data_IF_729604248490
#
_entry.id   IF_729604248490
#
_cell.length_a   1.000
_cell.length_b   1.000
_cell.length_c   1.000
_cell.angle_alpha   90.00
_cell.angle_beta   90.00
_cell.angle_gamma   90.00
#
_symmetry.space_group_name_H-M   'P 1'
#
loop_
_entity.id
_entity.type
_entity.pdbx_description
1 polymer ?
#
# COMPACT_ATOMS: atom_id res chain seq x y z
N UNK A 1 -4.22 -44.81 13.92
CA UNK A 1 -3.48 -44.32 14.02
C UNK A 1 -3.85 -43.46 11.95
N UNK A 2 -4.92 -42.63 11.83
CA UNK A 2 -5.02 -41.84 10.85
C UNK A 2 -4.39 -40.80 10.22
N UNK A 3 -3.65 -40.59 9.13
CA UNK A 3 -2.99 -39.77 8.28
C UNK A 3 -4.21 -38.90 7.89
N UNK A 4 -3.63 -37.08 8.10
CA UNK A 4 -4.34 -36.58 7.76
C UNK A 4 -3.54 -36.18 6.82
N UNK A 5 -4.28 -35.53 5.57
CA UNK A 5 -3.45 -35.44 4.33
C UNK A 5 -3.58 -34.05 4.39
N UNK A 6 -2.17 -33.11 3.72
CA UNK A 6 -1.91 -31.89 3.83
C UNK A 6 -3.37 -31.85 2.68
N UNK A 7 -3.60 -30.19 2.73
CA UNK A 7 -4.55 -29.64 1.59
C UNK A 7 -3.50 -29.11 0.56
N UNK A 8 -3.46 -29.52 -0.86
CA UNK A 8 -2.91 -28.75 -1.94
C UNK A 8 -3.35 -27.64 -2.14
N UNK A 9 -1.68 -26.53 -2.66
CA UNK A 9 -2.08 -25.30 -2.88
C UNK A 9 -2.62 -25.54 -4.06
N UNK A 10 -4.05 -24.86 -4.37
CA UNK A 10 -4.94 -24.58 -5.81
C UNK A 10 -4.10 -23.99 -6.55
N UNK A 11 -4.06 -24.56 -7.66
CA UNK A 11 -3.70 -24.15 -9.13
C UNK A 11 -4.16 -22.85 -9.44
N UNK A 12 -3.83 -21.68 -9.91
CA UNK A 12 -4.02 -20.95 -10.27
C UNK A 12 -4.17 -20.63 -11.74
N UNK A 13 -4.94 -20.81 -12.46
CA UNK A 13 -5.17 -21.07 -13.65
C UNK A 13 -3.96 -20.14 -14.89
N UNK A 14 -3.65 -20.86 -15.84
CA UNK A 14 -2.89 -20.92 -16.38
C UNK A 14 -3.40 -19.57 -17.52
N UNK A 15 -2.73 -18.54 -17.99
CA UNK A 15 -3.07 -17.40 -18.89
C UNK A 15 -2.87 -18.09 -20.52
N UNK A 16 -4.18 -18.04 -21.09
CA UNK A 16 -3.93 -18.27 -22.58
C UNK A 16 -3.06 -17.51 -23.48
N UNK A 17 -2.20 -17.92 -24.36
CA UNK A 17 -1.44 -17.52 -25.28
C UNK A 17 -1.95 -16.54 -25.71
N UNK A 18 -1.36 -15.32 -25.95
CA UNK A 18 -1.77 -14.23 -27.08
C UNK A 18 -2.29 -14.21 -28.11
N UNK A 19 -3.12 -14.33 -28.57
CA UNK A 19 -3.46 -14.07 -30.21
C UNK A 19 -3.17 -12.57 -30.34
N UNK A 20 -2.73 -12.59 -31.72
CA UNK A 20 -2.49 -10.94 -32.73
C UNK A 20 -3.49 -11.08 -33.36
N UNK A 21 -4.16 -10.09 -33.09
CA UNK A 21 -5.33 -9.84 -34.11
C UNK A 21 -4.88 -8.96 -35.25
N UNK A 22 -5.19 -9.09 -36.63
CA UNK A 22 -4.62 -8.16 -37.55
C UNK A 22 -5.46 -6.68 -36.93
N UNK A 23 -4.65 -5.66 -37.19
CA UNK A 23 -5.41 -4.83 -37.08
C UNK A 23 -6.19 -4.03 -38.60
N UNK A 24 -7.61 -3.14 -38.01
CA UNK A 24 -8.26 -2.80 -39.36
C UNK A 24 -7.45 -1.77 -40.24
N UNK A 25 -8.01 -1.58 -41.37
CA UNK A 25 -7.14 -0.09 -42.04
C UNK A 25 -7.82 0.95 -42.08
N UNK A 26 -7.15 1.99 -41.85
CA UNK A 26 -7.95 3.09 -42.05
C UNK A 26 -8.57 4.13 -41.34
N UNK A 27 -7.80 4.79 -40.39
CA UNK A 27 -8.34 6.25 -39.89
C UNK A 27 -6.92 6.97 -40.08
N UNK A 28 -7.24 8.08 -39.97
CA UNK A 28 -6.16 9.26 -40.39
C UNK A 28 -5.55 9.52 -38.96
N UNK A 29 -3.93 9.47 -39.33
CA UNK A 29 -2.71 9.10 -38.14
C UNK A 29 -3.35 10.96 -37.28
N UNK A 30 -3.83 10.74 -36.29
CA UNK A 30 -4.15 11.58 -35.16
C UNK A 30 -2.60 12.09 -35.09
N UNK A 31 -2.41 13.41 -35.18
CA UNK A 31 -1.23 14.25 -35.32
C UNK A 31 -0.72 13.85 -34.00
N UNK A 32 0.92 13.18 -33.97
CA UNK A 32 1.16 13.56 -32.55
C UNK A 32 1.52 13.97 -32.37
N UNK A 33 1.47 14.20 -30.83
CA UNK A 33 2.05 15.71 -29.59
C UNK A 33 3.35 16.10 -29.92
N UNK A 34 3.90 17.19 -30.06
CA UNK A 34 5.45 18.29 -30.22
C UNK A 34 6.37 17.09 -29.16
N UNK A 35 7.47 17.05 -29.70
CA UNK A 35 8.55 15.78 -28.82
C UNK A 35 8.84 16.70 -27.41
N UNK A 36 8.38 18.01 -26.99
CA UNK A 36 8.82 18.35 -25.32
C UNK A 36 7.71 17.75 -24.84
N UNK A 37 6.43 17.57 -24.92
CA UNK A 37 5.36 17.37 -24.66
C UNK A 37 5.41 15.70 -24.01
N UNK A 38 5.82 14.96 -25.07
CA UNK A 38 6.46 13.39 -24.90
C UNK A 38 7.27 13.29 -23.91
N UNK A 39 8.65 14.36 -23.68
CA UNK A 39 9.24 13.85 -23.03
C UNK A 39 8.85 14.53 -21.39
N UNK A 40 7.95 15.52 -21.19
CA UNK A 40 7.37 15.69 -20.04
C UNK A 40 6.54 14.55 -19.40
N UNK A 41 5.68 14.77 -20.51
CA UNK A 41 4.79 13.34 -20.19
C UNK A 41 5.75 11.88 -19.65
N UNK A 42 6.65 11.41 -20.47
CA UNK A 42 7.52 10.34 -20.26
C UNK A 42 8.25 10.57 -18.77
N UNK A 43 8.42 11.66 -18.23
CA UNK A 43 9.28 12.02 -17.18
C UNK A 43 8.41 11.86 -16.14
N UNK A 44 7.03 12.77 -16.03
CA UNK A 44 5.94 12.49 -14.97
C UNK A 44 5.73 10.98 -15.05
N UNK A 45 5.25 10.17 -15.79
CA UNK A 45 5.11 8.49 -15.49
C UNK A 45 6.16 8.04 -14.93
N UNK A 46 8.04 8.49 -15.59
CA UNK A 46 9.09 7.52 -14.73
C UNK A 46 8.84 8.22 -13.28
N UNK A 47 8.52 9.47 -12.76
CA UNK A 47 8.19 10.04 -11.74
C UNK A 47 6.99 9.09 -10.53
N UNK A 48 6.00 8.68 -11.03
CA UNK A 48 5.08 7.66 -10.68
C UNK A 48 5.40 6.57 -10.47
N UNK A 49 5.63 5.92 -11.34
CA UNK A 49 6.56 4.74 -11.46
C UNK A 49 7.31 4.18 -10.44
N UNK A 50 8.20 5.31 -9.96
CA UNK A 50 9.01 5.55 -8.84
C UNK A 50 8.47 5.51 -7.30
N UNK A 51 7.29 6.44 -7.76
CA UNK A 51 6.68 6.28 -5.99
C UNK A 51 6.06 5.20 -5.73
N UNK A 52 5.42 4.81 -6.95
CA UNK A 52 5.01 2.79 -6.93
C UNK A 52 5.78 2.42 -5.94
N UNK A 53 7.34 2.10 -6.19
CA UNK A 53 8.44 1.43 -6.11
C UNK A 53 8.51 1.65 -4.78
N UNK A 54 9.06 2.82 -4.61
CA UNK A 54 9.14 3.07 -3.08
C UNK A 54 8.30 2.59 -2.31
N UNK A 55 7.16 3.16 -2.48
CA UNK A 55 5.74 2.59 -1.43
C UNK A 55 6.03 1.18 -1.36
N UNK A 56 5.83 0.44 -2.64
CA UNK A 56 6.13 -1.24 -2.59
C UNK A 56 7.15 -1.43 -1.00
N UNK A 57 8.44 -0.75 -1.72
CA UNK A 57 9.56 -1.13 -0.49
C UNK A 57 9.22 -0.89 0.79
N UNK A 58 8.97 0.51 1.34
CA UNK A 58 8.74 0.83 2.03
C UNK A 58 7.53 -0.15 2.98
N UNK A 59 6.58 -0.71 2.52
CA UNK A 59 5.27 -1.12 3.05
C UNK A 59 6.06 -2.46 3.17
N UNK A 60 6.76 -3.06 2.30
CA UNK A 60 7.74 -4.33 2.50
C UNK A 60 8.53 -3.99 3.23
N UNK A 61 8.89 -3.21 3.75
CA UNK A 61 9.91 -2.52 5.45
C UNK A 61 8.97 -2.51 6.59
N UNK A 62 7.71 -1.68 6.38
CA UNK A 62 7.00 -2.05 7.72
C UNK A 62 6.40 -3.49 7.14
N UNK A 63 5.83 -3.83 6.79
CA UNK A 63 5.01 -5.49 7.42
C UNK A 63 6.09 -6.24 7.88
N UNK A 64 7.50 -5.84 7.64
CA UNK A 64 8.24 -6.96 8.65
C UNK A 64 8.30 -6.56 10.07
N UNK A 65 8.60 -4.97 10.25
CA UNK A 65 9.16 -4.38 11.72
C UNK A 65 7.55 -4.32 12.24
N UNK A 66 5.90 -4.46 11.56
CA UNK A 66 5.26 -5.09 12.18
C UNK A 66 4.89 -6.28 12.51
N UNK A 67 5.18 -7.30 11.75
CA UNK A 67 5.60 -8.46 12.49
C UNK A 67 6.36 -8.99 13.13
N UNK A 68 7.31 -8.00 13.58
CA UNK A 68 8.71 -8.37 14.84
C UNK A 68 7.88 -7.85 15.75
N UNK A 69 7.26 -6.58 15.91
CA UNK A 69 6.55 -5.55 16.88
C UNK A 69 5.44 -6.58 17.41
N UNK A 70 4.75 -6.65 16.55
CA UNK A 70 3.19 -8.11 16.63
C UNK A 70 3.90 -9.59 17.83
N UNK A 71 5.08 -9.99 17.44
CA UNK A 71 5.73 -11.40 17.52
C UNK A 71 5.86 -10.77 19.39
N UNK A 72 6.73 -9.81 19.48
CA UNK A 72 7.57 -9.69 20.62
C UNK A 72 6.35 -8.90 21.74
N UNK A 73 5.72 -8.31 21.20
CA UNK A 73 4.14 -8.32 22.70
C UNK A 73 3.25 -8.90 22.33
N UNK A 74 3.31 -10.32 22.17
CA UNK A 74 2.21 -11.30 21.68
C UNK A 74 1.72 -11.27 23.06
N UNK A 75 2.17 -11.73 24.04
CA UNK A 75 1.76 -11.81 25.40
C UNK A 75 1.52 -11.25 26.70
N UNK A 76 1.81 -9.38 26.98
CA UNK A 76 2.00 -8.70 27.58
C UNK A 76 0.59 -7.68 26.85
N UNK A 77 1.10 -6.99 25.94
CA UNK A 77 0.69 -5.36 25.15
C UNK A 77 0.15 -6.17 23.43
N UNK A 78 -0.99 -7.23 23.38
CA UNK A 78 -0.98 -7.66 22.07
C UNK A 78 -1.15 -6.21 21.05
N UNK A 79 -0.22 -6.22 20.19
CA UNK A 79 -0.72 -5.09 18.88
C UNK A 79 -1.46 -5.82 17.85
N UNK A 80 -2.76 -5.45 17.46
CA UNK A 80 -3.47 -5.21 16.41
C UNK A 80 -3.39 -6.06 15.45
N UNK A 81 -3.74 -7.02 14.42
CA UNK A 81 -2.82 -7.62 13.47
C UNK A 81 -2.95 -6.94 12.28
N UNK A 82 -2.94 -5.65 12.28
CA UNK A 82 -2.92 -4.01 11.26
C UNK A 82 -2.39 -2.70 11.26
N UNK A 83 -1.40 -2.96 10.44
CA UNK A 83 -0.76 -1.06 10.72
C UNK A 83 -1.03 -0.31 9.29
N UNK A 84 -1.41 0.93 10.11
CA UNK A 84 -1.23 1.94 8.73
C UNK A 84 -0.09 2.69 8.88
N UNK A 85 0.00 3.18 7.52
CA UNK A 85 1.36 4.07 7.13
C UNK A 85 0.66 5.32 6.14
N UNK A 86 0.75 6.36 6.51
CA UNK A 86 0.52 7.72 5.78
C UNK A 86 1.87 7.99 4.40
N UNK A 87 1.52 8.13 3.49
CA UNK A 87 2.56 7.95 2.63
C UNK A 87 2.97 9.19 2.55
N UNK A 88 4.06 10.06 2.48
CA UNK A 88 4.41 11.31 2.16
C UNK A 88 5.76 11.35 1.30
N UNK A 89 5.89 11.63 0.14
CA UNK A 89 6.84 11.94 -0.95
C UNK A 89 7.57 13.33 -0.27
N UNK A 90 8.81 13.29 -0.84
CA UNK A 90 9.62 14.51 -0.50
C UNK A 90 10.72 14.43 -1.56
N UNK A 91 11.46 15.53 -1.55
CA UNK A 91 12.51 15.67 -2.71
C UNK A 91 13.92 15.27 -1.93
N UNK A 92 14.63 14.66 -2.14
CA UNK A 92 16.43 14.82 -1.22
C UNK A 92 16.95 16.14 -1.72
N UNK A 93 17.76 16.53 -0.32
CA UNK A 93 18.39 17.57 -0.61
C UNK A 93 19.39 17.64 -1.62
N UNK A 94 20.07 16.36 -1.87
CA UNK A 94 21.42 16.72 -2.16
C UNK A 94 21.16 16.51 -3.99
N UNK A 95 19.89 16.44 -4.63
CA UNK A 95 19.71 16.29 -5.77
C UNK A 95 17.63 15.83 -6.31
N UNK A 96 17.68 15.54 -7.87
CA UNK A 96 15.95 15.49 -8.32
C UNK A 96 15.76 13.92 -7.44
N UNK A 97 16.24 13.39 -6.24
CA UNK A 97 15.62 12.07 -6.12
C UNK A 97 14.74 12.51 -5.10
N UNK A 98 13.24 11.41 -5.82
CA UNK A 98 12.33 11.45 -4.60
C UNK A 98 12.66 10.13 -3.83
N UNK A 99 12.11 10.51 -2.48
CA UNK A 99 11.94 9.63 -1.29
C UNK A 99 10.67 9.46 -1.06
N UNK A 100 10.36 8.37 -0.23
CA UNK A 100 9.10 8.08 0.63
C UNK A 100 9.25 8.21 1.79
N UNK A 101 8.59 8.83 2.66
CA UNK A 101 8.79 8.86 4.33
C UNK A 101 7.51 8.73 5.03
N UNK A 102 6.96 7.81 6.21
CA UNK A 102 5.56 7.85 6.15
C UNK A 102 5.58 7.56 8.27
N UNK A 103 4.20 8.49 8.23
CA UNK A 103 3.86 8.28 9.47
C UNK A 103 3.00 7.14 9.77
N UNK A 104 2.98 6.22 10.97
CA UNK A 104 2.67 5.08 11.29
C UNK A 104 2.09 5.28 12.35
N UNK A 105 0.60 4.44 12.21
CA UNK A 105 -0.12 4.17 13.32
C UNK A 105 -0.14 2.39 13.14
N UNK A 106 -0.07 2.02 14.74
CA UNK A 106 -0.62 0.71 14.88
C UNK A 106 -1.01 0.74 16.40
N UNK A 107 -2.30 0.00 16.00
CA UNK A 107 -3.11 0.00 17.44
C UNK A 107 -2.58 -1.78 18.59
N UNK A 108 -3.22 -1.55 19.36
CA UNK A 108 -3.19 -2.48 20.33
C UNK A 108 -4.06 -3.52 20.34
N UNK A 109 -4.33 -4.53 20.59
CA UNK A 109 -5.39 -5.67 20.17
C UNK A 109 -6.27 -5.73 20.69
N UNK A 110 -7.59 -5.19 20.48
CA UNK A 110 -9.08 -5.20 21.11
C UNK A 110 -10.31 -5.31 19.82
N UNK A 111 -11.56 -5.46 20.56
CA UNK A 111 -12.50 -5.66 19.92
C UNK A 111 -12.94 -4.72 19.05
N UNK A 112 -12.33 -3.52 19.14
CA UNK A 112 -12.55 -2.25 18.27
C UNK A 112 -11.57 -2.14 17.02
N UNK A 113 -10.92 -3.37 17.45
CA UNK A 113 -9.43 -3.46 16.01
C UNK A 113 -9.41 -4.72 15.35
N UNK A 114 -10.33 -5.54 15.84
CA UNK A 114 -10.49 -7.51 15.62
C UNK A 114 -10.92 -7.14 13.88
N UNK A 115 -11.64 -6.12 13.63
CA UNK A 115 -11.93 -5.99 12.21
C UNK A 115 -11.50 -4.75 11.31
N UNK A 116 -10.68 -4.96 10.38
CA UNK A 116 -10.13 -3.96 9.57
C UNK A 116 -11.10 -2.83 8.53
N UNK A 117 -11.82 -3.96 7.90
CA UNK A 117 -12.86 -2.86 7.37
C UNK A 117 -13.85 -1.91 8.15
N UNK A 118 -13.45 -2.35 9.46
CA UNK A 118 -14.34 -1.77 10.51
C UNK A 118 -13.58 -0.48 11.31
N UNK A 119 -12.41 -0.64 10.91
CA UNK A 119 -11.25 -0.17 12.01
C UNK A 119 -11.14 1.19 11.29
N UNK A 120 -10.66 0.68 9.52
CA UNK A 120 -10.91 2.28 8.70
C UNK A 120 -12.18 3.04 8.62
N UNK A 121 -12.65 1.99 8.33
CA UNK A 121 -14.57 3.22 8.92
C UNK A 121 -14.58 3.78 9.76
N UNK A 122 -13.99 3.55 11.55
CA UNK A 122 -14.48 4.22 12.68
C UNK A 122 -13.10 5.23 12.68
N UNK A 123 -11.80 5.21 11.68
CA UNK A 123 -10.89 5.98 11.64
C UNK A 123 -11.06 7.00 10.46
N UNK A 124 -11.17 6.82 9.90
CA UNK A 124 -12.00 7.78 8.69
C UNK A 124 -12.69 8.58 9.73
N UNK A 125 -13.80 8.58 10.42
CA UNK A 125 -14.86 9.41 10.80
C UNK A 125 -14.37 10.33 12.06
N UNK A 126 -13.26 9.73 13.07
CA UNK A 126 -12.61 10.39 14.14
C UNK A 126 -11.91 11.02 13.07
N UNK A 127 -10.73 10.96 11.99
CA UNK A 127 -10.04 12.19 11.50
C UNK A 127 -10.54 13.03 10.83
N UNK A 128 -12.01 12.65 10.66
CA UNK A 128 -12.97 14.00 9.97
C UNK A 128 -13.54 14.94 11.18
N UNK A 129 -14.05 14.44 12.19
CA UNK A 129 -14.55 14.71 13.38
C UNK A 129 -13.63 16.04 14.35
N UNK A 130 -12.45 14.88 14.40
CA UNK A 130 -10.79 15.33 15.29
C UNK A 130 -10.58 16.84 14.43
N UNK A 131 -10.65 16.52 12.64
CA UNK A 131 -10.02 17.85 12.29
C UNK A 131 -11.16 19.24 12.11
N UNK A 132 -12.64 18.42 11.84
CA UNK A 132 -13.79 19.87 12.14
C UNK A 132 -13.50 20.57 13.55
N UNK A 133 -13.13 19.71 14.76
CA UNK A 133 -13.26 20.14 15.88
C UNK A 133 -11.67 21.01 16.08
N UNK A 134 -10.53 20.45 15.71
CA UNK A 134 -9.27 21.45 15.96
C UNK A 134 -8.60 22.10 15.06
N UNK A 135 -8.79 23.67 15.10
CA UNK A 135 -7.95 24.70 14.10
C UNK A 135 -6.33 23.76 13.86
N UNK A 136 -6.06 23.58 13.13
CA UNK A 136 -4.19 23.03 12.88
C UNK A 136 -4.23 21.73 12.80
N UNK A 137 -5.02 20.69 12.95
CA UNK A 137 -5.27 19.68 13.03
C UNK A 137 -4.05 19.03 12.16
N UNK A 138 -2.82 18.16 12.42
CA UNK A 138 -1.92 17.97 11.70
C UNK A 138 -2.09 16.37 11.47
N UNK A 139 -2.57 15.48 10.25
CA UNK A 139 -2.66 13.88 10.07
C UNK A 139 -1.43 13.46 10.53
N UNK A 140 -0.03 13.92 10.30
CA UNK A 140 1.19 13.20 10.27
C UNK A 140 0.98 13.03 11.72
N UNK A 141 0.92 14.55 12.64
CA UNK A 141 1.39 14.67 14.32
C UNK A 141 -0.03 13.84 15.03
N UNK A 142 -1.28 13.71 15.30
CA UNK A 142 -2.78 14.08 15.57
C UNK A 142 -3.05 11.87 15.52
N UNK A 143 -2.38 11.67 14.15
CA UNK A 143 -3.02 10.32 13.95
C UNK A 143 -1.69 9.14 14.10
N UNK A 144 -0.89 9.40 13.97
CA UNK A 144 0.12 8.51 14.00
C UNK A 144 0.90 8.41 15.24
N UNK A 145 1.60 7.06 15.36
CA UNK A 145 2.16 6.74 16.39
C UNK A 145 3.98 6.93 16.80
N UNK A 146 4.10 7.12 15.29
CA UNK A 146 5.45 7.83 14.75
C UNK A 146 5.51 7.96 13.24
N UNK A 147 6.17 9.24 13.81
CA UNK A 147 6.59 9.55 12.21
C UNK A 147 8.33 9.19 11.79
N UNK A 148 8.65 9.32 10.61
CA UNK A 148 10.28 9.10 10.26
C UNK A 148 10.77 10.27 10.50
N UNK A 149 12.15 10.10 11.41
CA UNK A 149 12.97 10.98 12.08
C UNK A 149 13.26 12.07 10.82
N UNK A 150 13.45 11.74 9.17
CA UNK A 150 13.95 12.55 8.37
C UNK A 150 12.80 12.75 7.66
N UNK A 151 11.72 12.78 7.82
CA UNK A 151 10.58 13.25 7.23
C UNK A 151 10.54 15.34 7.04
N UNK A 152 10.79 15.35 6.18
CA UNK A 152 10.98 16.77 5.82
C UNK A 152 9.65 17.50 6.38
N UNK A 153 9.77 19.20 6.30
CA UNK A 153 8.70 19.51 6.75
C UNK A 153 7.85 20.17 5.47
N UNK A 154 8.44 19.98 4.30
CA UNK A 154 7.27 20.40 3.25
C UNK A 154 7.16 19.25 2.03
N UNK A 155 7.39 17.85 2.64
CA UNK A 155 7.01 16.47 2.79
C UNK A 155 5.39 16.64 2.41
N UNK A 156 4.84 16.16 0.88
CA UNK A 156 3.50 16.10 0.41
C UNK A 156 2.67 14.74 0.17
N UNK A 157 1.71 14.78 0.34
CA UNK A 157 0.87 13.05 0.90
C UNK A 157 0.56 12.68 -0.41
N UNK A 158 0.92 11.18 -0.86
CA UNK A 158 0.72 10.44 -2.04
C UNK A 158 0.40 9.56 -1.56
N UNK A 159 -0.10 8.97 -0.63
CA UNK A 159 -1.04 8.00 -0.12
C UNK A 159 -1.41 6.95 1.02
N UNK A 160 -1.64 5.75 1.00
CA UNK A 160 -1.89 4.98 2.19
C UNK A 160 -1.50 3.46 2.42
N UNK A 161 -0.66 2.92 2.91
CA UNK A 161 -0.64 1.44 3.00
C UNK A 161 -0.93 0.93 4.46
N UNK A 162 -1.56 0.19 4.09
CA UNK A 162 -2.05 -1.06 5.26
C UNK A 162 -1.55 -2.39 5.20
N UNK A 163 -0.70 -2.75 6.39
CA UNK A 163 0.17 -3.99 6.69
C UNK A 163 -0.70 -4.98 7.29
N UNK A 164 -1.33 -5.85 6.74
CA UNK A 164 -1.97 -7.01 7.87
C UNK A 164 -1.48 -8.26 8.02
N UNK A 165 -1.34 -8.90 9.23
CA UNK A 165 -0.63 -10.20 9.66
C UNK A 165 -1.85 -11.07 9.19
N UNK A 166 -3.21 -10.66 9.48
CA UNK A 166 -4.12 -11.76 8.51
C UNK A 166 -4.12 -11.71 7.28
N UNK A 167 -3.55 -12.86 6.60
CA UNK A 167 -3.66 -13.23 5.27
C UNK A 167 -4.50 -14.23 4.80
N UNK A 168 -5.17 -14.35 3.67
CA UNK A 168 -5.17 -16.04 2.93
C UNK A 168 -5.03 -17.12 3.63
N UNK A 169 -4.07 -17.25 3.69
CA UNK A 169 -3.63 -18.14 4.68
C UNK A 169 -3.37 -18.63 5.57
N UNK A 170 -4.23 -17.60 6.52
CA UNK A 170 -5.01 -17.70 7.75
C UNK A 170 -4.49 -16.54 8.75
N UNK A 171 -5.50 -16.24 9.67
CA UNK A 171 -5.34 -15.05 11.14
C UNK A 171 -4.35 -15.17 11.63
N UNK A 172 -3.81 -13.92 11.99
CA UNK A 172 -2.62 -13.71 12.91
C UNK A 172 -2.56 -14.55 14.14
N UNK A 173 -3.73 -14.59 14.81
CA UNK A 173 -3.99 -16.22 16.09
C UNK A 173 -2.72 -17.87 15.62
N UNK A 174 -3.67 -17.91 14.19
CA UNK A 174 -3.15 -19.17 13.90
C UNK A 174 -1.98 -19.05 13.44
N UNK A 175 -1.57 -18.02 12.65
CA UNK A 175 0.22 -17.76 12.26
C UNK A 175 0.98 -17.71 13.47
N UNK A 176 0.50 -17.24 14.30
CA UNK A 176 1.54 -17.01 15.66
C UNK A 176 1.70 -17.98 16.17
N UNK A 177 0.89 -19.25 16.21
CA UNK A 177 0.46 -20.38 16.79
C UNK A 177 1.73 -21.02 16.44
N UNK A 178 1.63 -21.40 15.34
CA UNK A 178 2.37 -22.44 13.98
C UNK A 178 3.86 -21.78 13.74
N UNK A 179 4.14 -20.41 14.14
CA UNK A 179 6.16 -20.06 13.92
C UNK A 179 6.47 -20.10 14.85
N UNK A 180 7.69 -20.38 14.37
CA UNK A 180 9.05 -20.56 15.80
C UNK A 180 9.53 -18.93 15.91
N UNK A 181 9.18 -18.25 14.65
CA UNK A 181 9.71 -16.80 14.98
C UNK A 181 9.20 -15.59 14.29
N UNK A 182 9.20 -14.43 14.61
CA UNK A 182 8.62 -13.27 14.03
C UNK A 182 8.56 -13.29 12.06
N UNK A 183 9.57 -14.00 11.71
CA UNK A 183 10.43 -14.28 10.42
C UNK A 183 9.30 -15.02 9.73
N UNK A 184 8.49 -16.03 10.23
CA UNK A 184 7.88 -16.91 9.64
C UNK A 184 6.64 -15.97 9.49
N UNK A 185 6.18 -15.56 9.96
CA UNK A 185 4.96 -14.65 10.01
C UNK A 185 4.63 -13.91 8.85
N UNK A 186 3.47 -14.52 7.97
CA UNK A 186 3.59 -13.87 6.83
C UNK A 186 2.60 -12.17 6.99
N UNK A 187 2.47 -11.48 5.51
CA UNK A 187 1.56 -10.18 5.51
C UNK A 187 1.18 -10.13 4.32
N UNK A 188 0.04 -9.40 4.16
CA UNK A 188 -0.55 -8.85 2.97
C UNK A 188 -0.25 -7.27 3.27
N UNK A 189 0.00 -6.58 2.54
CA UNK A 189 0.23 -5.22 2.29
C UNK A 189 -0.59 -4.71 1.10
N UNK A 190 -1.79 -3.55 1.47
CA UNK A 190 -2.70 -2.95 1.13
C UNK A 190 -1.88 -1.37 0.51
N UNK A 191 -2.05 -0.96 -0.70
CA UNK A 191 -1.33 0.26 -1.33
C UNK A 191 -2.72 1.27 -1.50
N UNK A 192 -3.05 2.29 -1.78
CA UNK A 192 -3.78 3.52 -2.47
C UNK A 192 -3.21 4.74 -2.41
N UNK A 193 -2.78 5.06 -3.77
CA UNK A 193 -2.41 6.11 -4.07
C UNK A 193 -2.84 7.19 -4.34
N UNK A 194 -2.65 8.50 -4.47
CA UNK A 194 -3.78 9.88 -4.94
C UNK A 194 -4.09 9.57 -6.45
N UNK A 195 -3.23 9.08 -6.73
CA UNK A 195 -2.82 8.70 -8.63
C UNK A 195 -4.20 7.98 -9.14
N UNK A 196 -4.91 7.07 -7.96
CA UNK A 196 -5.72 5.80 -8.17
C UNK A 196 -4.97 4.80 -8.33
N UNK A 197 -3.59 4.52 -7.93
CA UNK A 197 -2.83 3.21 -8.07
C UNK A 197 -3.26 2.65 -6.84
N UNK A 198 -3.60 1.48 -6.86
CA UNK A 198 -3.80 0.16 -5.93
C UNK A 198 -2.53 -0.89 -6.27
N UNK A 199 -2.35 -1.21 -4.88
CA UNK A 199 -0.82 -2.38 -4.98
C UNK A 199 -1.55 -3.43 -4.30
N UNK A 200 -1.25 -4.48 -4.13
CA UNK A 200 -1.06 -5.94 -3.35
C UNK A 200 0.22 -6.22 -3.43
N UNK A 201 0.70 -6.44 -1.79
CA UNK A 201 2.11 -7.22 -1.90
C UNK A 201 1.65 -8.47 -0.90
N UNK A 202 1.77 -9.51 -1.66
CA UNK A 202 1.85 -10.71 -0.34
C UNK A 202 3.47 -10.74 -0.11
N UNK A 203 3.48 -11.26 1.07
CA UNK A 203 4.80 -11.53 2.00
C UNK A 203 4.79 -12.78 2.72
N UNK A 204 4.96 -13.45 2.60
CA UNK A 204 5.57 -15.37 2.70
C UNK A 204 5.88 -14.85 4.42
N UNK A 205 6.08 -16.13 4.82
CA UNK A 205 7.45 -16.44 5.89
C UNK A 205 8.41 -16.85 5.86
N UNK A 206 9.62 -17.16 6.34
CA UNK A 206 10.73 -17.64 5.71
C UNK A 206 10.64 -18.95 5.14
N UNK A 207 9.77 -19.79 6.15
CA UNK A 207 9.15 -21.44 6.14
C UNK A 207 8.79 -21.41 4.67
N UNK A 208 8.32 -20.46 4.08
CA UNK A 208 7.82 -20.15 2.54
C UNK A 208 9.05 -19.62 1.44
N UNK A 209 10.37 -19.42 1.99
CA UNK A 209 11.09 -18.73 1.56
C UNK A 209 10.90 -17.36 1.48
N UNK A 210 10.22 -16.62 2.22
CA UNK A 210 10.41 -15.16 2.09
C UNK A 210 9.93 -14.85 1.01
N UNK A 211 8.67 -15.53 -0.05
CA UNK A 211 8.12 -15.43 -1.01
C UNK A 211 7.32 -13.76 -1.05
N UNK A 212 8.08 -12.92 -2.07
CA UNK A 212 7.00 -11.65 -2.23
C UNK A 212 6.50 -11.31 -3.93
N UNK A 213 4.61 -11.28 -3.64
CA UNK A 213 4.14 -10.80 -5.05
C UNK A 213 3.54 -10.04 -4.84
N UNK A 214 3.34 -8.95 -5.82
CA UNK A 214 3.01 -7.74 -6.07
C UNK A 214 1.71 -7.91 -7.04
N UNK A 215 0.81 -7.65 -6.96
CA UNK A 215 -0.26 -7.20 -8.21
C UNK A 215 -0.72 -5.66 -8.38
N UNK A 216 -0.82 -4.67 -9.29
CA UNK A 216 -0.83 -3.37 -9.14
C UNK A 216 -2.11 -3.44 -10.51
N UNK A 217 -2.68 -2.25 -10.58
CA UNK A 217 -3.50 -1.81 -11.56
C UNK A 217 -2.99 -0.97 -12.11
N UNK A 218 -1.50 -0.18 -11.71
CA UNK A 218 -0.74 0.80 -12.84
C UNK A 218 0.59 -0.11 -12.99
N UNK A 219 0.98 0.42 -14.19
CA UNK A 219 2.66 -0.04 -14.31
C UNK A 219 3.80 0.88 -13.21
N UNK A 220 4.25 -0.40 -12.86
CA UNK A 220 5.66 0.37 -12.10
C UNK A 220 6.69 0.37 -12.70
N UNK A 221 6.57 0.38 -14.03
CA UNK A 221 7.98 0.87 -14.52
C UNK A 221 7.49 1.15 -16.22
N UNK A 222 8.18 2.42 -17.09
CA UNK A 222 8.08 3.27 -18.08
C UNK A 222 8.27 2.15 -18.74
N UNK A 223 9.60 1.83 -19.10
CA UNK A 223 9.53 0.98 -20.50
C UNK A 223 9.68 -0.80 -20.54
N UNK A 224 8.62 -1.11 -19.61
CA UNK A 224 8.14 -2.57 -19.05
C UNK A 224 8.70 -3.71 -18.17
N UNK A 225 8.24 -4.53 -17.82
CA UNK A 225 8.24 -5.45 -16.51
C UNK A 225 9.85 -5.93 -16.15
N UNK A 226 10.59 -5.75 -16.95
CA UNK A 226 11.67 -5.92 -16.75
C UNK A 226 12.71 -5.12 -15.46
N UNK A 227 12.60 -3.61 -16.02
CA UNK A 227 12.70 -2.58 -15.25
C UNK A 227 12.25 -1.91 -13.80
N UNK A 228 11.54 -3.22 -13.49
CA UNK A 228 10.74 -3.35 -11.63
C UNK A 228 11.57 -4.22 -10.63
N UNK A 229 12.26 -4.00 -9.98
CA UNK A 229 12.48 -4.48 -8.83
C UNK A 229 11.95 -5.79 -8.34
N UNK A 230 10.72 -5.71 -8.44
CA UNK A 230 9.49 -6.32 -7.84
C UNK A 230 8.56 -6.78 -8.95
N UNK A 231 8.68 -8.45 -9.47
CA UNK A 231 8.12 -9.07 -10.47
C UNK A 231 6.80 -8.73 -9.67
N UNK A 232 5.90 -7.78 -11.02
CA UNK A 232 4.47 -7.94 -10.55
C UNK A 232 3.35 -8.27 -12.02
N UNK A 233 2.01 -8.36 -11.50
CA UNK A 233 1.02 -9.02 -12.04
C UNK A 233 0.50 -7.87 -12.30
N UNK A 234 -0.29 -7.30 -13.65
CA UNK A 234 -1.38 -6.39 -13.61
C UNK A 234 -2.49 -7.30 -13.28
N UNK A 235 -3.41 -6.05 -12.40
CA UNK A 235 -4.76 -6.68 -11.72
C UNK A 235 -5.63 -5.52 -12.43
N UNK A 236 -6.86 -5.32 -12.45
CA UNK A 236 -7.78 -4.18 -12.95
C UNK A 236 -8.27 -3.76 -11.46
N UNK A 237 -8.58 -2.04 -11.21
CA UNK A 237 -9.08 -1.98 -10.21
C UNK A 237 -10.61 -2.69 -9.71
N UNK A 238 -11.14 -2.78 -11.16
CA UNK A 238 -12.76 -3.56 -10.91
C UNK A 238 -12.69 -4.86 -9.90
N UNK A 239 -11.24 -5.71 -10.88
CA UNK A 239 -11.13 -6.86 -9.70
C UNK A 239 -10.70 -7.23 -8.29
N UNK A 240 -9.84 -5.92 -8.52
CA UNK A 240 -9.38 -5.59 -6.93
C UNK A 240 -10.49 -5.35 -5.49
N UNK A 241 -11.80 -4.71 -6.15
CA UNK A 241 -12.65 -3.84 -5.53
C UNK A 241 -13.64 -4.89 -5.61
N UNK A 242 -14.05 -6.06 -6.47
CA UNK A 242 -14.48 -7.22 -6.25
C UNK A 242 -14.39 -8.21 -5.56
N UNK A 243 -13.01 -8.43 -5.30
CA UNK A 243 -12.55 -9.54 -4.49
C UNK A 243 -12.72 -9.07 -2.94
N UNK A 244 -13.75 -10.46 -2.21
CA UNK A 244 -14.04 -9.64 -0.87
C UNK A 244 -13.12 -10.00 -0.03
N UNK A 245 -12.01 -10.71 -0.33
CA UNK A 245 -10.33 -10.50 0.65
C UNK A 245 -10.09 -9.03 0.69
N UNK A 246 -10.68 -7.98 -0.33
CA UNK A 246 -9.71 -6.47 -0.40
C UNK A 246 -10.68 -5.60 -0.34
N UNK A 247 -12.04 -6.07 -1.17
CA UNK A 247 -12.65 -4.78 -1.83
C UNK A 247 -13.14 -4.11 -0.39
N UNK A 248 -13.61 -4.84 0.75
CA UNK A 248 -14.46 -3.85 1.72
C UNK A 248 -13.30 -3.08 2.95
N UNK A 249 -11.95 -3.30 2.45
CA UNK A 249 -10.45 -2.88 3.38
C UNK A 249 -10.47 -1.71 2.14
N UNK A 250 -10.14 -1.98 0.75
CA UNK A 250 -9.99 -0.96 -0.06
C UNK A 250 -10.92 0.53 -0.14
N UNK A 251 -11.83 -0.04 -0.10
CA UNK A 251 -12.96 1.15 0.17
C UNK A 251 -13.00 2.14 0.81
N UNK A 252 -12.66 1.42 2.25
CA UNK A 252 -12.45 2.74 3.26
C UNK A 252 -11.21 2.84 3.36
N UNK A 253 -9.82 2.55 2.81
CA UNK A 253 -8.50 2.75 2.52
C UNK A 253 -8.97 4.15 1.24
N UNK A 254 -9.79 3.78 0.46
CA UNK A 254 -10.11 5.44 -0.14
C UNK A 254 -10.71 6.51 0.28
N UNK A 255 -11.65 6.06 0.64
CA UNK A 255 -12.36 6.85 1.64
C UNK A 255 -11.60 7.65 3.08
N UNK A 256 -10.79 7.32 3.53
CA UNK A 256 -9.51 7.33 4.44
C UNK A 256 -9.04 8.48 3.49
N UNK A 257 -8.08 7.86 2.18
CA UNK A 257 -6.80 8.64 1.58
C UNK A 257 -7.54 10.14 1.61
N UNK A 258 -8.72 10.12 0.61
CA UNK A 258 -9.29 11.02 0.05
C UNK A 258 -9.79 12.37 0.94
N UNK A 259 -10.16 11.60 1.91
CA UNK A 259 -10.32 12.54 3.53
C UNK A 259 -9.14 13.42 3.81
N UNK A 260 -8.01 12.46 4.17
CA UNK A 260 -6.90 13.18 4.10
C UNK A 260 -5.97 13.66 3.16
N UNK A 261 -6.11 13.34 1.90
CA UNK A 261 -5.82 14.80 0.90
C UNK A 261 -6.41 15.56 0.91
N UNK A 262 -8.12 15.96 1.56
CA UNK A 262 -8.29 17.34 1.43
C UNK A 262 -7.76 17.95 2.67
N UNK A 263 -7.61 17.48 3.70
CA UNK A 263 -6.55 18.20 4.84
C UNK A 263 -5.64 18.96 4.38
N UNK A 264 -4.33 17.58 3.79
CA UNK A 264 -3.80 18.35 3.21
C UNK A 264 -3.38 19.04 2.62
N UNK A 265 -4.15 19.31 1.51
CA UNK A 265 -4.12 20.42 0.46
C UNK A 265 -5.12 21.56 0.94
N UNK A 266 -5.71 21.67 1.97
CA UNK A 266 -6.39 22.73 3.00
C UNK A 266 -4.81 23.50 3.61
N UNK A 267 -4.42 22.45 3.96
CA UNK A 267 -3.04 23.57 5.06
C UNK A 267 -2.33 23.86 3.97
N UNK A 268 -1.63 23.29 3.20
CA UNK A 268 -0.56 23.86 2.17
C UNK A 268 -1.72 25.36 1.33
N UNK A 269 -3.00 25.29 1.22
CA UNK A 269 -2.99 26.71 0.54
C UNK A 269 -3.39 28.09 1.86
N UNK A 270 -3.48 27.35 3.30
CA UNK A 270 -3.48 28.21 4.12
C UNK A 270 -2.18 28.85 5.07
N UNK A 271 -1.01 28.12 4.92
CA UNK A 271 0.27 27.88 5.35
C UNK A 271 0.90 28.74 3.60
N UNK A 272 0.50 30.56 3.65
CA UNK A 272 1.49 31.04 2.54
C UNK A 272 2.96 30.18 2.68
N UNK A 273 3.27 29.97 1.53
CA UNK A 273 4.34 29.52 0.84
C UNK A 273 5.61 30.55 2.29
N UNK A 274 6.61 30.46 2.71
CA UNK A 274 8.14 31.60 3.05
C UNK A 274 8.25 31.71 1.73
#
# INVERSE_FOLDING_TARGET
MTSAGRPQPGAYPQNPPVTWHDTPPGGEPASSPPAEDRGRELAERARDAKVRRHAISRLRYMSVMHATHAWDRRYRDPIAPYGLAILYAQNEPAGDQLKLTAATKLWLAGDETRELPRLLFNLTQVVGQDAAARPGYDVCRDLANRIDKDMAPDAWYVGLGVSSLDTHTGTWAEARDGAQSYSEIPAIARITLIDGTIILCDRRGMNEFNSFTVHSNRPLSVTGPLDCPYPYSAVSTKDLHDDPAHGPVLRWMDELSALIWRLEAARTTSGGRP
#
